data_IF_726733565278
#
_entry.id   IF_726733565278
#
_cell.length_a   1.000
_cell.length_b   1.000
_cell.length_c   1.000
_cell.angle_alpha   90.00
_cell.angle_beta   90.00
_cell.angle_gamma   90.00
#
_symmetry.space_group_name_H-M   'P 1'
#
loop_
_entity.id
_entity.type
_entity.pdbx_description
1 polymer ?
#
# COMPACT_ATOMS: atom_id res chain seq x y z
N UNK A 1 12.67 -19.59 3.08
CA UNK A 1 11.56 -19.90 3.75
C UNK A 1 10.57 -19.10 4.16
N UNK A 2 9.38 -19.90 3.98
CA UNK A 2 7.58 -19.23 3.74
C UNK A 2 7.09 -19.50 5.21
N UNK A 3 6.88 -18.61 6.06
CA UNK A 3 5.76 -19.19 7.44
C UNK A 3 4.39 -18.03 7.46
N UNK A 4 4.04 -19.19 8.33
CA UNK A 4 2.23 -18.32 8.68
C UNK A 4 2.73 -16.97 9.45
N UNK A 5 2.97 -15.76 9.00
CA UNK A 5 3.33 -14.60 9.49
C UNK A 5 1.88 -13.46 9.77
N UNK A 6 1.52 -13.55 10.64
CA UNK A 6 0.57 -12.94 11.30
C UNK A 6 1.18 -11.34 11.61
N UNK A 7 0.41 -10.22 11.56
CA UNK A 7 0.13 -9.02 11.61
C UNK A 7 -1.07 -9.04 12.06
N UNK A 8 -1.34 -8.45 13.44
CA UNK A 8 -2.98 -8.08 13.46
C UNK A 8 -2.85 -6.61 13.68
N UNK A 9 -3.74 -6.03 12.78
CA UNK A 9 -3.77 -4.27 13.15
C UNK A 9 -5.48 -4.08 14.41
N UNK A 10 -5.56 -3.00 14.40
CA UNK A 10 -6.73 -2.65 14.72
C UNK A 10 -7.64 -2.28 13.73
N UNK A 11 -8.93 -2.20 13.87
CA UNK A 11 -10.22 -2.07 13.06
C UNK A 11 -9.59 -0.73 12.10
N UNK A 12 -9.47 -0.82 11.09
CA UNK A 12 -8.99 0.81 10.11
C UNK A 12 -10.32 1.27 10.00
N UNK A 13 -10.57 2.56 10.20
CA UNK A 13 -12.24 3.04 9.61
C UNK A 13 -11.76 3.97 8.23
N UNK A 14 -12.51 3.23 7.38
CA UNK A 14 -12.32 3.85 5.85
C UNK A 14 -12.90 5.44 6.34
N UNK A 15 -12.13 6.62 6.04
CA UNK A 15 -12.28 7.49 5.90
C UNK A 15 -12.59 8.14 4.55
N UNK A 16 -13.57 8.41 4.10
CA UNK A 16 -14.40 9.27 2.59
C UNK A 16 -13.52 10.80 3.02
N UNK A 17 -13.13 10.63 2.34
CA UNK A 17 -12.11 12.20 1.59
C UNK A 17 -12.76 12.89 0.68
N UNK A 18 -13.54 13.77 1.09
CA UNK A 18 -14.26 15.08 -0.20
C UNK A 18 -12.95 15.55 0.00
N UNK A 19 -12.79 15.51 -1.80
CA UNK A 19 -11.57 16.28 -2.21
C UNK A 19 -12.26 17.22 -3.73
N UNK A 20 -11.76 18.10 -4.16
CA UNK A 20 -11.88 19.02 -5.11
C UNK A 20 -11.73 18.27 -6.19
N UNK A 21 -12.95 18.55 -7.42
CA UNK A 21 -13.09 18.17 -8.70
C UNK A 21 -11.45 17.68 -9.88
N UNK A 22 -10.64 19.14 -8.98
CA UNK A 22 -9.82 18.96 -9.59
C UNK A 22 -8.37 17.83 -9.25
N UNK A 23 -8.62 17.28 -8.09
CA UNK A 23 -8.32 16.10 -7.40
C UNK A 23 -8.68 14.86 -7.67
N UNK A 24 -9.76 14.36 -8.63
CA UNK A 24 -10.37 13.28 -9.45
C UNK A 24 -9.33 12.75 -10.00
N UNK A 25 -8.10 13.61 -10.69
CA UNK A 25 -6.75 13.40 -11.38
C UNK A 25 -5.85 13.18 -10.01
N UNK A 26 -5.74 11.67 -9.86
CA UNK A 26 -4.79 11.40 -8.94
C UNK A 26 -3.60 11.23 -10.35
N UNK A 27 -2.65 12.56 -10.09
CA UNK A 27 -1.29 12.54 -10.58
C UNK A 27 -0.57 12.20 -9.47
N UNK A 28 0.89 11.95 -9.47
CA UNK A 28 1.62 11.96 -8.81
C UNK A 28 1.79 12.96 -7.75
N UNK A 29 1.83 14.01 -8.45
CA UNK A 29 1.65 15.76 -7.87
C UNK A 29 0.49 15.75 -6.74
N UNK A 30 -1.12 15.26 -7.36
CA UNK A 30 -1.79 15.03 -6.61
C UNK A 30 -2.03 14.26 -5.52
N UNK A 31 -1.37 12.99 -5.31
CA UNK A 31 -0.82 12.38 -4.34
C UNK A 31 -0.11 12.67 -3.64
N UNK A 32 1.10 13.39 -3.72
CA UNK A 32 1.71 14.24 -2.48
C UNK A 32 0.55 15.57 -1.57
N UNK A 33 0.28 15.78 -2.29
CA UNK A 33 -1.15 16.96 -1.63
C UNK A 33 -2.01 16.17 -0.67
N UNK A 34 -2.56 15.12 -1.06
CA UNK A 34 -3.45 14.14 -0.68
C UNK A 34 -3.13 13.59 0.86
N UNK A 35 -1.50 13.36 0.92
CA UNK A 35 -1.08 12.62 1.49
C UNK A 35 -0.68 13.57 2.48
N UNK A 36 -0.26 15.07 2.47
CA UNK A 36 0.13 15.75 3.17
C UNK A 36 -0.79 16.35 3.88
N UNK A 37 -2.33 16.30 3.68
CA UNK A 37 -3.89 16.43 4.30
C UNK A 37 -4.32 15.28 4.99
N UNK A 38 -3.51 14.28 4.44
CA UNK A 38 -4.04 12.84 5.64
C UNK A 38 -3.27 12.30 5.99
N UNK A 39 -2.75 12.29 7.53
CA UNK A 39 -1.75 11.61 8.47
C UNK A 39 -0.42 11.43 7.98
N UNK A 40 0.11 12.32 7.44
CA UNK A 40 0.90 12.24 7.72
C UNK A 40 2.10 11.46 8.23
N UNK A 41 3.10 10.35 7.22
CA UNK A 41 4.37 9.60 8.34
C UNK A 41 3.48 8.30 8.44
N UNK A 42 1.85 8.34 8.23
CA UNK A 42 1.52 7.03 8.14
C UNK A 42 1.22 5.73 7.15
N UNK A 43 1.16 4.77 7.86
CA UNK A 43 0.65 3.83 6.40
C UNK A 43 -0.76 3.95 5.82
N UNK A 44 -0.91 4.44 4.36
CA UNK A 44 -2.26 4.82 4.08
C UNK A 44 -2.81 4.57 2.48
N UNK A 45 -3.34 3.67 2.20
CA UNK A 45 -4.14 3.34 0.98
C UNK A 45 -5.66 4.41 0.52
N UNK A 46 -5.41 4.89 -1.07
CA UNK A 46 -5.78 5.53 -1.56
C UNK A 46 -6.71 4.18 -2.44
N UNK A 47 -7.96 4.61 -3.05
CA UNK A 47 -9.08 3.62 -4.24
C UNK A 47 -9.39 5.05 -4.81
N UNK A 48 -8.83 5.26 -5.73
CA UNK A 48 -9.27 6.71 -6.86
C UNK A 48 -9.92 5.92 -8.47
N UNK A 49 -11.10 6.20 -8.38
CA UNK A 49 -11.85 6.37 -9.92
C UNK A 49 -11.09 7.47 -10.68
N UNK A 50 -10.46 6.70 -12.06
CA UNK A 50 -10.22 7.70 -13.02
C UNK A 50 -9.03 8.70 -12.97
N UNK A 51 -7.68 7.76 -12.67
CA UNK A 51 -6.47 8.76 -12.80
C UNK A 51 -6.23 8.84 -14.17
N UNK A 52 -5.60 9.98 -14.46
CA UNK A 52 -4.96 10.38 -15.38
C UNK A 52 -3.57 10.37 -15.64
N UNK A 53 -3.00 9.27 -14.50
CA UNK A 53 -1.27 9.00 -14.57
C UNK A 53 -1.02 8.42 -15.76
N UNK A 54 0.21 8.73 -16.28
CA UNK A 54 0.44 8.28 -17.70
C UNK A 54 1.70 7.50 -17.87
N UNK A 55 2.41 6.22 -18.23
CA UNK A 55 1.36 5.28 -17.96
C UNK A 55 0.22 5.24 -16.89
N UNK A 56 -0.97 4.29 -17.06
CA UNK A 56 -2.27 4.38 -16.38
C UNK A 56 -2.26 2.86 -15.75
N UNK A 57 -1.51 3.13 -14.36
CA UNK A 57 -1.15 1.73 -13.24
C UNK A 57 -1.98 1.58 -12.65
N UNK A 58 -2.40 -0.09 -12.60
CA UNK A 58 -3.38 -0.37 -11.53
C UNK A 58 -3.53 0.07 -10.15
N UNK A 59 -2.23 -0.24 -9.74
CA UNK A 59 -1.58 0.74 -8.04
C UNK A 59 -0.68 1.01 -8.66
N UNK A 60 -0.29 2.24 -7.54
CA UNK A 60 1.73 2.04 -7.45
C UNK A 60 1.64 2.16 -5.73
N UNK A 61 2.27 1.66 -5.18
CA UNK A 61 3.19 1.59 -3.96
C UNK A 61 4.42 2.57 -3.91
N UNK A 62 3.85 3.79 -2.84
CA UNK A 62 4.78 4.92 -2.36
C UNK A 62 6.04 4.12 -1.10
N UNK A 63 7.12 3.79 -1.75
CA UNK A 63 7.69 3.27 -0.81
C UNK A 63 9.12 4.26 -0.53
N UNK A 64 10.10 3.98 0.22
CA UNK A 64 11.38 4.28 0.09
C UNK A 64 12.45 4.82 -0.95
N UNK A 65 12.05 4.32 -1.79
CA UNK A 65 13.20 4.82 -2.93
C UNK A 65 12.66 5.31 -4.08
N UNK A 66 11.15 5.43 -4.04
CA UNK A 66 10.32 6.13 -5.45
C UNK A 66 10.11 7.66 -4.95
N UNK A 67 10.07 7.56 -3.32
CA UNK A 67 10.00 8.81 -2.27
C UNK A 67 10.98 9.57 -1.64
N UNK A 68 12.15 9.41 -2.44
CA UNK A 68 13.45 9.97 -1.82
C UNK A 68 13.38 11.80 -1.92
N UNK A 69 12.73 11.73 -2.97
CA UNK A 69 12.77 13.17 -3.32
C UNK A 69 11.85 14.24 -2.98
N UNK A 70 10.52 12.94 -2.63
CA UNK A 70 9.58 14.17 -1.90
C UNK A 70 9.17 12.96 -0.81
N UNK A 71 9.63 12.90 0.30
CA UNK A 71 9.01 11.81 1.11
C UNK A 71 7.27 12.20 1.69
N UNK A 72 6.90 12.88 1.52
CA UNK A 72 5.38 13.10 2.07
C UNK A 72 4.36 12.11 1.51
N UNK A 73 4.52 11.30 -0.09
CA UNK A 73 3.50 10.28 -0.11
C UNK A 73 3.99 9.04 0.44
N UNK A 74 5.25 8.68 1.24
CA UNK A 74 5.40 7.67 1.53
C UNK A 74 4.70 6.76 2.71
N UNK A 75 5.14 5.30 2.28
CA UNK A 75 4.02 4.44 3.08
C UNK A 75 2.63 4.61 2.60
N UNK A 76 2.24 5.12 1.32
CA UNK A 76 0.82 4.87 0.91
C UNK A 76 1.37 4.18 -0.50
N UNK A 77 -0.05 3.50 -0.89
CA UNK A 77 -0.51 3.20 -2.16
C UNK A 77 -1.43 3.61 -2.54
N UNK A 78 -1.84 3.68 -3.75
CA UNK A 78 -2.56 4.27 -5.09
C UNK A 78 -3.21 3.10 -5.46
N UNK A 79 -4.75 2.83 -6.17
CA UNK A 79 -5.22 1.80 -6.71
C UNK A 79 -6.23 2.63 -7.46
N UNK A 80 -6.79 1.94 -8.90
CA UNK A 80 -7.46 2.39 -9.67
C UNK A 80 -9.23 1.79 -9.22
N UNK A 81 -9.16 0.79 -8.68
CA UNK A 81 -10.43 -0.16 -8.14
C UNK A 81 -10.22 -0.78 -7.49
N UNK A 82 -10.33 -1.27 -5.86
CA UNK A 82 -10.69 -2.56 -5.23
C UNK A 82 -12.06 -3.42 -5.68
N UNK A 83 -12.08 -4.23 -6.24
CA UNK A 83 -13.50 -5.18 -6.88
C UNK A 83 -13.74 -4.94 -4.82
N UNK A 84 -15.54 -5.02 -4.54
CA UNK A 84 -15.68 -5.52 -3.70
C UNK A 84 -15.45 -7.14 -3.29
N UNK A 85 -15.06 -7.24 -2.54
CA UNK A 85 -14.00 -8.55 -1.63
C UNK A 85 -12.93 -9.14 -2.06
N UNK A 86 -12.40 -8.17 -2.47
CA UNK A 86 -10.49 -8.38 -2.97
C UNK A 86 -9.72 -7.86 -1.56
N UNK A 87 -10.26 -9.03 -0.65
CA UNK A 87 -9.37 -9.14 0.90
C UNK A 87 -7.86 -9.58 0.35
N UNK A 88 -7.63 -10.45 -0.76
CA UNK A 88 -6.27 -10.79 -1.29
C UNK A 88 -5.55 -9.37 -1.38
N UNK A 89 -6.01 -8.66 -2.37
CA UNK A 89 -5.48 -7.47 -2.80
C UNK A 89 -5.33 -6.78 -1.73
N UNK A 90 -5.77 -6.15 -0.96
CA UNK A 90 -5.97 -5.16 -0.01
C UNK A 90 -4.75 -5.77 1.07
N UNK A 91 -4.70 -7.22 1.26
CA UNK A 91 -3.91 -8.00 2.40
C UNK A 91 -2.52 -7.67 0.92
N UNK A 92 -2.07 -7.97 0.18
CA UNK A 92 -0.88 -7.87 -0.93
C UNK A 92 -0.73 -6.18 -0.86
N UNK A 93 -1.16 -5.40 -1.24
CA UNK A 93 -1.37 -3.85 -0.82
C UNK A 93 -1.07 -3.48 0.20
N UNK A 94 -1.30 -3.68 1.43
CA UNK A 94 -0.85 -3.67 2.77
C UNK A 94 0.50 -3.78 3.10
N UNK A 95 1.08 -5.29 2.14
CA UNK A 95 2.37 -5.26 2.18
C UNK A 95 3.20 -4.45 1.79
N UNK A 96 2.95 -4.07 0.22
CA UNK A 96 3.38 -3.05 -0.21
C UNK A 96 4.19 -1.70 0.65
N UNK A 97 2.85 -1.63 1.51
CA UNK A 97 3.06 -0.25 1.84
C UNK A 97 3.64 -0.59 3.24
N UNK A 98 3.65 -1.68 4.11
CA UNK A 98 4.92 -1.77 4.98
C UNK A 98 6.21 -2.76 4.71
N UNK A 99 6.48 -2.88 3.78
CA UNK A 99 7.63 -3.02 3.16
C UNK A 99 8.07 -1.49 2.63
N UNK A 100 7.62 -1.06 2.30
CA UNK A 100 7.79 0.57 1.42
C UNK A 100 8.17 0.35 0.52
N UNK A 101 7.83 -0.71 -0.73
CA UNK A 101 8.46 -1.08 -1.46
C UNK A 101 7.87 -1.60 -2.45
N UNK A 102 7.90 -1.76 -3.93
CA UNK A 102 6.95 -2.44 -5.12
C UNK A 102 7.51 -3.26 -5.70
N UNK A 103 8.14 -4.41 -4.82
CA UNK A 103 8.66 -5.54 -5.26
C UNK A 103 7.90 -6.57 -5.52
N UNK A 104 7.94 -7.62 -6.24
CA UNK A 104 6.99 -9.01 -6.32
C UNK A 104 7.72 -10.09 -6.38
N UNK A 105 7.25 -10.92 -5.38
CA UNK A 105 7.59 -12.21 -5.52
C UNK A 105 7.56 -13.44 -6.18
N UNK A 106 8.10 -14.02 -6.48
CA UNK A 106 7.89 -15.50 -7.71
C UNK A 106 7.55 -16.80 -6.56
N UNK A 107 8.04 -16.49 -5.22
CA UNK A 107 7.99 -17.80 -4.56
C UNK A 107 5.99 -18.25 -4.61
N UNK A 108 5.92 -19.45 -4.58
CA UNK A 108 4.76 -20.14 -4.61
C UNK A 108 4.15 -19.50 -3.41
N UNK A 109 2.52 -19.64 -3.17
CA UNK A 109 2.06 -19.30 -2.55
C UNK A 109 2.08 -17.64 -1.89
N UNK A 110 3.38 -17.09 -2.02
CA UNK A 110 3.76 -15.52 -1.65
C UNK A 110 2.27 -14.58 -1.64
N UNK A 111 2.47 -13.99 -0.37
CA UNK A 111 1.07 -12.84 -1.07
C UNK A 111 1.41 -11.94 -1.63
N UNK A 112 2.82 -11.32 -1.73
CA UNK A 112 3.15 -10.86 -3.26
C UNK A 112 3.55 -11.16 -4.81
N UNK A 113 3.02 -12.09 -5.18
CA UNK A 113 3.11 -12.69 -6.11
C UNK A 113 2.25 -11.78 -6.85
N UNK A 114 2.50 -11.30 -8.13
CA UNK A 114 2.43 -10.43 -9.49
C UNK A 114 0.66 -10.69 -9.72
N UNK A 115 0.90 -11.56 -9.87
CA UNK A 115 -0.37 -12.42 -10.00
C UNK A 115 -1.18 -12.91 -8.36
N UNK A 116 -2.00 -11.81 -8.29
CA UNK A 116 -2.98 -11.76 -6.60
C UNK A 116 -3.93 -12.98 -6.83
N UNK A 117 -4.06 -13.89 -5.38
CA UNK A 117 -5.20 -15.09 -5.75
C UNK A 117 -5.41 -15.11 -3.98
N UNK A 118 -6.74 -15.39 -3.62
CA UNK A 118 -6.71 -16.41 -2.77
C UNK A 118 -5.95 -17.26 -1.67
N UNK A 119 -5.31 -17.88 -2.60
CA UNK A 119 -4.19 -18.83 -2.56
C UNK A 119 -2.88 -18.38 -1.94
N UNK A 120 -2.62 -17.39 -2.30
CA UNK A 120 -0.98 -16.43 -1.96
C UNK A 120 -1.47 -15.65 -0.50
N UNK A 121 -1.63 -16.90 0.36
CA UNK A 121 -1.23 -16.79 2.09
C UNK A 121 -0.21 -15.64 2.43
N UNK A 122 1.50 -16.85 1.87
CA UNK A 122 2.21 -17.21 2.63
C UNK A 122 3.20 -16.09 2.94
N UNK A 123 3.99 -15.40 3.74
CA UNK A 123 5.03 -14.56 3.64
C UNK A 123 6.19 -15.09 4.21
N UNK A 124 7.55 -14.63 3.45
CA UNK A 124 9.10 -15.09 3.80
C UNK A 124 9.10 -14.47 5.10
N UNK A 125 9.91 -14.87 5.93
CA UNK A 125 10.65 -14.88 7.54
C UNK A 125 11.08 -13.40 7.17
N UNK A 126 11.60 -13.15 6.07
CA UNK A 126 12.30 -11.25 5.95
C UNK A 126 11.43 -10.86 5.64
N UNK A 127 10.04 -10.57 4.66
CA UNK A 127 9.16 -9.94 4.67
C UNK A 127 8.69 -9.70 6.32
N UNK A 128 8.43 -10.76 6.61
CA UNK A 128 7.78 -10.58 8.07
C UNK A 128 8.53 -10.19 9.25
N UNK A 129 9.67 -9.58 9.19
CA UNK A 129 10.77 -9.19 9.77
C UNK A 129 10.47 -7.86 9.52
N UNK A 130 10.92 -7.48 8.25
CA UNK A 130 10.99 -6.09 7.56
C UNK A 130 9.15 -5.07 8.06
N UNK A 131 8.53 -5.85 7.44
CA UNK A 131 7.11 -5.07 7.94
C UNK A 131 6.95 -5.02 9.29
N UNK A 132 7.59 -5.92 10.44
CA UNK A 132 7.64 -5.35 12.09
C UNK A 132 8.50 -4.24 11.95
N UNK A 133 9.18 -3.86 11.52
CA UNK A 133 10.39 -2.95 11.91
C UNK A 133 9.95 -1.89 11.18
N UNK A 134 9.22 -1.52 10.59
CA UNK A 134 8.46 -0.64 9.44
C UNK A 134 7.44 -0.62 10.73
N UNK A 135 6.54 -1.13 10.95
CA UNK A 135 5.17 -0.72 11.98
C UNK A 135 6.23 -0.37 13.37
N UNK A 136 6.89 -0.99 14.21
CA UNK A 136 7.58 -0.46 15.35
C UNK A 136 8.18 0.64 14.90
N UNK A 137 8.99 1.39 14.10
CA UNK A 137 10.10 2.76 13.63
C UNK A 137 8.76 3.52 13.31
N UNK A 138 7.73 3.43 13.08
CA UNK A 138 6.52 4.67 12.20
C UNK A 138 5.94 4.51 13.90
N UNK A 139 5.80 3.95 15.06
CA UNK A 139 4.91 3.72 15.82
C UNK A 139 3.84 2.88 15.54
N UNK A 140 3.55 2.29 14.73
CA UNK A 140 2.32 1.87 14.12
C UNK A 140 1.93 0.49 15.07
N UNK A 141 2.95 0.00 15.42
CA UNK A 141 2.31 -1.26 16.90
C UNK A 141 1.69 -1.00 17.87
N UNK A 142 1.09 -1.45 18.30
CA UNK A 142 0.55 -1.70 19.74
C UNK A 142 1.85 -2.31 20.48
#
# INVERSE_FOLDING_TARGET
MIAPGGITKKPTAFRKVQANTSLQDFSRSDATLLSGQVAPGSPRLFSVRDTRDRPAYDAVTFGTANSRRNPEPRFGEWMTVVPPDSHSILAHKLVHVLLADSTHSTLPHNLMRADTSPDNLKRTTEQVARMRNTVRNNELLQ
#
